data_IF_341882608998
#
_entry.id   IF_341882608998
#
_cell.length_a   1.000
_cell.length_b   1.000
_cell.length_c   1.000
_cell.angle_alpha   90.00
_cell.angle_beta   90.00
_cell.angle_gamma   90.00
#
_symmetry.space_group_name_H-M   'P 1'
#
loop_
_entity.id
_entity.type
_entity.pdbx_description
1 polymer ?
#
# COMPACT_ATOMS: atom_id res chain seq x y z
N UNK A 1 -12.03 8.71 -21.72
CA UNK A 1 -11.43 7.76 -22.44
C UNK A 1 -11.92 6.90 -23.61
N UNK A 2 -11.45 6.91 -24.68
CA UNK A 2 -11.99 5.50 -25.21
C UNK A 2 -10.66 4.75 -26.17
N UNK A 3 -11.07 3.03 -25.77
CA UNK A 3 -10.05 2.13 -26.14
C UNK A 3 -10.19 1.78 -27.33
N UNK A 4 -8.62 1.87 -28.32
CA UNK A 4 -8.31 1.84 -29.74
C UNK A 4 -8.52 0.19 -30.22
N UNK A 5 -9.12 0.09 -31.34
CA UNK A 5 -9.48 -1.23 -31.66
C UNK A 5 -11.17 -1.77 -30.99
N UNK A 6 -11.52 -1.37 -29.92
CA UNK A 6 -12.88 -1.80 -30.05
C UNK A 6 -13.35 -0.88 -29.95
N UNK A 7 -13.32 0.70 -29.50
CA UNK A 7 -14.05 1.74 -30.10
C UNK A 7 -14.85 1.92 -28.29
N UNK A 8 -14.82 1.07 -27.43
CA UNK A 8 -14.97 1.18 -25.88
C UNK A 8 -14.90 2.71 -25.41
N UNK A 9 -15.62 3.64 -25.13
CA UNK A 9 -15.24 4.67 -24.42
C UNK A 9 -15.56 4.72 -23.17
N UNK A 10 -14.77 5.05 -22.22
CA UNK A 10 -14.84 5.14 -20.53
C UNK A 10 -14.49 6.17 -19.95
N UNK A 11 -15.63 6.83 -19.76
CA UNK A 11 -15.89 7.85 -18.48
C UNK A 11 -14.87 7.28 -16.95
N UNK A 12 -15.02 8.53 -16.24
CA UNK A 12 -15.12 8.31 -14.85
C UNK A 12 -13.50 8.33 -14.11
N UNK A 13 -13.53 9.09 -12.84
CA UNK A 13 -13.08 9.47 -11.84
C UNK A 13 -11.55 8.40 -11.37
N UNK A 14 -10.49 9.55 -11.66
CA UNK A 14 -9.33 7.99 -11.68
C UNK A 14 -9.03 7.24 -11.12
N UNK A 15 -8.99 6.17 -11.20
CA UNK A 15 -8.30 4.67 -10.97
C UNK A 15 -6.90 4.61 -11.76
N UNK A 16 -5.89 5.31 -11.79
CA UNK A 16 -4.62 4.84 -12.66
C UNK A 16 -3.66 3.72 -11.80
N UNK A 17 -4.06 2.47 -12.23
CA UNK A 17 -3.33 1.60 -12.04
C UNK A 17 -2.58 1.42 -13.54
N UNK A 18 -1.23 2.07 -13.90
CA UNK A 18 -0.17 2.09 -14.73
C UNK A 18 -0.11 0.51 -15.07
N UNK A 19 0.66 -0.03 -13.86
CA UNK A 19 1.16 -1.42 -14.14
C UNK A 19 1.20 -2.36 -13.27
N UNK A 20 1.33 -3.17 -13.92
CA UNK A 20 1.09 -4.60 -12.47
C UNK A 20 2.30 -5.55 -12.53
N UNK A 21 2.83 -5.90 -11.76
CA UNK A 21 4.21 -6.24 -11.67
C UNK A 21 3.94 -7.69 -10.38
N UNK A 22 4.60 -8.86 -10.65
CA UNK A 22 4.90 -9.86 -10.23
C UNK A 22 5.91 -9.81 -8.65
N UNK A 23 5.70 -10.09 -7.55
CA UNK A 23 6.35 -10.50 -6.81
C UNK A 23 6.69 -11.58 -5.72
N UNK A 24 7.96 -11.93 -5.57
CA UNK A 24 8.67 -13.09 -4.69
C UNK A 24 8.87 -12.58 -3.51
N UNK A 25 9.21 -13.60 -2.71
CA UNK A 25 9.80 -13.95 -1.53
C UNK A 25 11.57 -13.69 -1.81
N UNK A 26 12.16 -12.50 -1.32
CA UNK A 26 13.25 -12.45 -0.95
C UNK A 26 13.62 -13.35 -0.14
N UNK A 27 14.00 -13.77 0.92
CA UNK A 27 14.40 -14.65 1.94
C UNK A 27 13.71 -15.20 2.56
N UNK A 28 13.93 -16.61 3.03
CA UNK A 28 12.87 -17.69 3.49
C UNK A 28 12.88 -16.91 4.89
N UNK A 29 11.21 -17.36 5.77
CA UNK A 29 11.15 -16.62 6.73
C UNK A 29 10.60 -17.66 7.00
N UNK A 30 10.56 -17.90 8.77
CA UNK A 30 9.45 -18.93 9.20
C UNK A 30 8.59 -17.66 10.60
N UNK A 31 7.35 -18.36 9.86
CA UNK A 31 6.34 -17.51 10.59
C UNK A 31 5.35 -18.69 11.23
N UNK A 32 5.86 -18.45 13.10
CA UNK A 32 4.71 -18.75 13.96
C UNK A 32 3.25 -18.70 14.09
N UNK A 33 2.43 -19.65 14.56
CA UNK A 33 0.71 -18.98 14.35
C UNK A 33 0.53 -17.82 15.19
N UNK A 34 -0.43 -17.11 14.72
CA UNK A 34 -0.73 -16.03 14.63
C UNK A 34 -0.11 -14.50 15.06
N UNK A 35 1.58 -14.58 14.22
CA UNK A 35 2.37 -13.70 14.00
C UNK A 35 2.51 -13.15 12.88
N UNK A 36 3.15 -11.98 13.12
CA UNK A 36 3.33 -10.67 12.19
C UNK A 36 4.53 -10.51 11.71
N UNK A 37 5.51 -10.64 10.34
CA UNK A 37 6.69 -10.28 10.30
C UNK A 37 6.49 -9.10 9.17
N UNK A 38 7.91 -8.67 9.29
CA UNK A 38 8.37 -8.06 8.04
C UNK A 38 8.85 -9.11 6.91
N UNK A 39 8.65 -8.96 5.55
CA UNK A 39 9.46 -9.31 5.04
C UNK A 39 9.64 -8.66 3.58
N UNK A 40 11.04 -9.47 3.16
CA UNK A 40 11.49 -8.54 2.38
C UNK A 40 11.19 -9.71 0.59
N UNK A 41 10.19 -8.21 -0.21
CA UNK A 41 10.03 -9.54 -1.58
C UNK A 41 10.94 -8.18 -2.60
N UNK A 42 10.99 -9.17 -3.50
CA UNK A 42 11.37 -8.81 -4.54
C UNK A 42 10.50 -8.47 -6.05
N UNK A 43 10.18 -7.38 -6.60
CA UNK A 43 9.60 -7.07 -7.72
C UNK A 43 10.01 -7.42 -9.31
N UNK A 44 8.86 -8.24 -9.63
CA UNK A 44 9.89 -8.85 -11.09
C UNK A 44 9.06 -8.27 -12.10
N UNK A 45 10.69 -7.67 -12.56
CA UNK A 45 10.54 -6.65 -13.68
C UNK A 45 11.24 -4.94 -13.34
N UNK A 46 10.96 -3.96 -13.98
CA UNK A 46 11.71 -2.70 -13.72
C UNK A 46 10.52 -2.08 -13.35
N UNK A 47 10.05 -1.97 -12.77
CA UNK A 47 9.09 -0.90 -11.39
C UNK A 47 10.18 -0.05 -11.19
N UNK A 48 9.63 1.26 -11.33
CA UNK A 48 10.96 2.52 -11.38
C UNK A 48 10.74 2.08 -9.58
N UNK A 49 11.77 2.54 -9.21
CA UNK A 49 12.54 2.85 -7.67
C UNK A 49 11.63 4.20 -7.48
N UNK A 50 11.56 4.65 -5.89
CA UNK A 50 10.40 5.72 -5.45
C UNK A 50 9.23 5.24 -5.21
N UNK A 51 8.47 4.46 -6.03
CA UNK A 51 7.31 4.29 -6.78
C UNK A 51 6.16 3.54 -5.55
N UNK A 52 5.24 3.71 -5.42
CA UNK A 52 4.23 3.07 -4.42
C UNK A 52 3.44 2.42 -4.99
N UNK A 53 3.56 1.41 -4.41
CA UNK A 53 2.87 -0.23 -5.29
C UNK A 53 1.99 -0.80 -4.50
N UNK A 54 0.73 -1.10 -4.45
CA UNK A 54 -0.58 -1.69 -3.58
C UNK A 54 -0.07 -3.76 -3.79
N UNK A 55 0.24 -4.50 -2.90
CA UNK A 55 0.13 -5.47 -2.88
C UNK A 55 -0.56 -6.00 -2.46
N UNK A 56 -1.31 -7.17 -3.31
CA UNK A 56 -2.23 -7.90 -3.20
C UNK A 56 -1.89 -9.31 -3.40
N UNK A 57 -2.40 -10.20 -2.41
CA UNK A 57 -2.05 -11.75 -2.43
C UNK A 57 -2.38 -12.15 -3.66
N UNK A 58 -2.08 -12.93 -4.18
CA UNK A 58 -2.19 -13.83 -5.25
C UNK A 58 -3.18 -14.75 -5.25
N UNK A 59 -4.29 -15.16 -5.51
CA UNK A 59 -5.27 -16.01 -5.46
C UNK A 59 -4.90 -17.49 -5.19
N UNK A 60 -3.30 -18.24 -6.08
CA UNK A 60 -2.55 -19.33 -5.41
C UNK A 60 -1.93 -19.13 -4.00
N UNK A 61 -1.38 -18.32 -3.12
CA UNK A 61 -1.23 -17.67 -2.46
C UNK A 61 -2.12 -18.71 -1.10
N UNK A 62 -1.57 -19.33 -0.10
CA UNK A 62 -2.32 -19.83 0.99
C UNK A 62 -3.00 -18.96 1.82
N UNK A 63 -4.93 -19.19 1.65
CA UNK A 63 -5.53 -18.36 2.50
C UNK A 63 -4.74 -18.42 3.91
N UNK A 64 -4.21 -19.05 4.56
CA UNK A 64 -3.60 -18.50 5.97
C UNK A 64 -2.48 -17.55 5.74
N UNK A 65 -1.86 -17.33 4.88
CA UNK A 65 -1.07 -16.40 4.70
C UNK A 65 -1.67 -15.08 3.96
N UNK A 66 -1.66 -14.17 5.25
CA UNK A 66 -2.05 -12.62 4.59
C UNK A 66 -1.21 -11.25 4.58
N UNK A 67 -1.07 -10.78 3.71
CA UNK A 67 -0.53 -9.47 3.26
C UNK A 67 -1.23 -8.52 4.70
N UNK A 68 -0.65 -8.23 5.30
CA UNK A 68 -1.30 -6.77 6.49
C UNK A 68 -1.08 -5.68 6.06
N UNK A 69 0.28 -5.74 5.62
CA UNK A 69 0.62 -4.11 5.03
C UNK A 69 0.55 -4.26 3.33
N UNK A 70 -0.80 -3.51 2.91
CA UNK A 70 -0.70 -4.01 1.32
C UNK A 70 0.18 -2.93 0.57
N UNK A 71 0.06 -1.14 0.92
CA UNK A 71 1.02 0.02 0.82
C UNK A 71 2.32 -0.07 0.98
N UNK A 72 3.03 -0.24 -0.01
CA UNK A 72 4.59 -0.78 -0.11
C UNK A 72 5.37 0.43 -1.00
N UNK A 73 6.46 0.63 -0.89
CA UNK A 73 7.79 1.72 -1.81
C UNK A 73 8.08 0.55 -2.35
N UNK A 74 8.77 0.81 -3.25
CA UNK A 74 9.94 0.01 -4.41
C UNK A 74 11.40 0.89 -3.69
N UNK A 75 12.42 -0.01 -3.69
CA UNK A 75 13.61 0.49 -3.96
C UNK A 75 14.59 -0.97 -4.11
N UNK A 76 15.20 -0.53 -5.10
CA UNK A 76 16.46 -1.35 -5.83
C UNK A 76 15.31 -2.41 -6.14
N UNK A 77 14.46 -2.44 -6.76
CA UNK A 77 13.78 -3.60 -6.96
C UNK A 77 12.87 -4.57 -5.91
N UNK A 78 12.75 -3.79 -4.75
CA UNK A 78 12.16 -4.82 -3.87
C UNK A 78 11.49 -3.85 -3.23
N UNK A 79 10.45 -4.29 -2.15
CA UNK A 79 9.35 -4.11 -1.08
C UNK A 79 9.34 -4.91 0.43
N UNK A 80 9.28 -4.11 1.10
CA UNK A 80 8.84 -4.42 2.62
C UNK A 80 7.73 -4.87 2.70
N UNK A 81 7.01 -6.04 2.83
CA UNK A 81 5.84 -6.40 3.09
C UNK A 81 5.25 -6.63 4.62
N UNK A 82 4.37 -6.94 5.42
CA UNK A 82 4.12 -7.51 6.37
C UNK A 82 3.03 -8.32 6.38
N UNK A 83 3.13 -9.54 7.20
CA UNK A 83 2.97 -10.73 6.64
C UNK A 83 2.30 -11.17 7.84
N UNK A 84 0.69 -12.19 8.20
CA UNK A 84 0.34 -12.58 9.31
C UNK A 84 0.09 -13.99 8.56
N UNK A 85 1.17 -15.01 9.90
CA UNK A 85 0.67 -16.52 9.68
C UNK A 85 -1.36 -16.71 10.78
N UNK A 86 -1.80 -16.73 9.71
CA UNK A 86 -3.34 -16.78 10.29
C UNK A 86 -4.17 -18.18 10.42
N UNK A 87 -3.02 -19.44 10.48
CA UNK A 87 -2.92 -21.11 10.84
C UNK A 87 -2.69 -20.82 12.61
N UNK A 88 -2.78 -22.13 12.62
CA UNK A 88 -3.04 -22.71 13.93
C UNK A 88 -1.25 -23.23 13.68
N UNK A 89 -0.83 -23.82 12.82
CA UNK A 89 0.41 -24.06 12.22
C UNK A 89 1.31 -23.32 12.04
N UNK A 90 2.98 -23.64 12.29
CA UNK A 90 4.13 -22.84 12.07
C UNK A 90 3.93 -23.10 10.25
N UNK A 91 4.21 -22.17 9.53
CA UNK A 91 4.67 -21.73 8.27
C UNK A 91 5.39 -21.16 7.71
N UNK A 92 6.04 -21.72 6.86
CA UNK A 92 7.35 -21.40 5.98
C UNK A 92 7.54 -20.71 4.79
N UNK A 93 7.62 -19.25 4.56
CA UNK A 93 7.65 -18.72 3.27
C UNK A 93 9.20 -19.17 2.53
N UNK A 94 9.20 -19.45 1.64
CA UNK A 94 10.06 -19.78 1.04
C UNK A 94 10.82 -19.03 0.21
N UNK A 95 12.11 -18.29 -0.20
CA UNK A 95 12.81 -17.86 -1.30
C UNK A 95 12.17 -18.03 -2.66
N UNK A 96 11.92 -17.10 -3.41
CA UNK A 96 11.81 -17.46 -4.46
C UNK A 96 9.78 -17.66 -4.96
N UNK A 97 9.21 -18.15 -3.34
CA UNK A 97 7.87 -18.40 -3.80
C UNK A 97 7.18 -16.63 -4.34
N UNK A 98 5.93 -17.47 -5.37
CA UNK A 98 5.29 -16.48 -5.67
C UNK A 98 3.84 -15.68 -5.07
N UNK A 99 4.12 -14.31 -4.01
CA UNK A 99 3.33 -14.18 -3.57
C UNK A 99 2.30 -13.44 -3.45
N UNK A 100 2.37 -12.10 -4.09
CA UNK A 100 1.29 -11.18 -4.22
C UNK A 100 1.98 -10.17 -5.80
N UNK A 101 1.14 -9.47 -6.47
CA UNK A 101 0.47 -8.83 -7.56
C UNK A 101 1.20 -7.50 -7.27
N UNK A 102 1.65 -6.46 -7.53
CA UNK A 102 2.42 -5.57 -7.29
C UNK A 102 1.79 -4.66 -8.15
N UNK A 103 0.86 -3.38 -7.64
CA UNK A 103 0.27 -2.85 -8.78
C UNK A 103 0.40 -0.86 -8.70
N UNK A 104 1.01 -0.14 -9.27
CA UNK A 104 1.37 0.57 -9.11
C UNK A 104 0.50 1.66 -9.08
N UNK A 105 0.87 2.68 -8.02
CA UNK A 105 -0.23 3.81 -7.00
C UNK A 105 0.06 5.14 -7.84
N UNK A 106 -0.38 5.38 -8.93
CA UNK A 106 0.26 6.88 -9.31
C UNK A 106 -0.05 7.44 -8.38
N UNK A 107 0.79 8.86 -8.04
CA UNK A 107 1.19 10.15 -6.92
C UNK A 107 -0.64 10.49 -7.40
N UNK A 108 -1.18 10.82 -8.38
CA UNK A 108 -2.63 11.59 -8.29
C UNK A 108 -3.31 10.73 -7.51
N UNK A 109 -2.89 9.40 -6.97
CA UNK A 109 -4.18 8.59 -5.99
C UNK A 109 -4.29 9.09 -4.34
N UNK A 110 -3.19 9.94 -4.39
CA UNK A 110 -3.35 10.79 -3.34
C UNK A 110 -3.43 12.35 -3.35
N UNK A 111 -3.77 12.84 -4.29
CA UNK A 111 -3.60 14.43 -4.50
C UNK A 111 -5.33 14.91 -3.06
N UNK A 112 -6.37 13.66 -3.11
CA UNK A 112 -7.26 14.04 -2.44
C UNK A 112 -6.76 14.71 -0.59
N UNK A 113 -5.65 13.91 -0.45
CA UNK A 113 -4.83 14.27 0.47
C UNK A 113 -4.71 15.84 0.65
N UNK A 114 -4.32 16.21 -0.11
CA UNK A 114 -3.68 17.79 0.25
C UNK A 114 -4.48 18.75 -0.43
N UNK A 115 -5.76 18.72 -0.33
CA UNK A 115 -7.25 19.21 -0.65
C UNK A 115 -7.10 19.93 0.94
N UNK A 116 -6.79 20.94 1.43
CA UNK A 116 -7.26 21.32 2.56
C UNK A 116 -8.78 21.17 2.62
N UNK A 117 -8.86 20.77 3.67
CA UNK A 117 -11.01 20.93 4.48
C UNK A 117 -11.19 22.37 3.78
N UNK A 118 -12.85 22.12 2.96
CA UNK A 118 -13.17 24.20 3.05
C UNK A 118 -13.26 24.34 4.15
N UNK A 119 -12.05 25.38 4.79
CA UNK A 119 -12.87 26.15 5.87
C UNK A 119 -13.68 26.04 5.42
N UNK A 120 -14.94 25.89 6.32
CA UNK A 120 -16.56 26.49 6.28
C UNK A 120 -16.13 28.18 6.60
N UNK A 121 -16.80 28.62 5.73
CA UNK A 121 -16.92 30.25 5.53
C UNK A 121 -18.23 30.45 6.96
N UNK A 122 -17.48 30.50 7.65
CA UNK A 122 -18.45 30.92 8.99
C UNK A 122 -18.05 32.71 8.66
N UNK A 123 -19.16 33.35 7.94
CA UNK A 123 -19.17 34.57 7.77
C UNK A 123 -20.03 35.16 9.27
N UNK A 124 -19.40 35.95 9.78
CA UNK A 124 -20.34 36.50 11.03
C UNK A 124 -20.13 35.87 12.15
N UNK A 125 -18.88 35.76 13.28
CA UNK A 125 -19.28 36.77 14.77
C UNK A 125 -17.95 36.75 15.41
N UNK A 126 -17.19 37.87 15.73
CA UNK A 126 -16.43 37.81 16.76
C UNK A 126 -15.92 37.09 17.32
N UNK A 127 -13.85 37.18 17.35
CA UNK A 127 -12.56 36.65 17.77
C UNK A 127 -12.24 37.39 19.27
N UNK A 128 -12.39 36.92 20.50
CA UNK A 128 -11.65 37.05 21.38
C UNK A 128 -9.89 36.30 20.95
N UNK A 129 -9.23 36.88 21.53
CA UNK A 129 -7.93 36.32 21.77
C UNK A 129 -7.98 35.42 22.46
N UNK A 130 -6.52 34.22 22.09
CA UNK A 130 -6.11 33.23 23.22
C UNK A 130 -4.96 32.85 23.28
N UNK A 131 -4.35 33.62 23.59
CA UNK A 131 -3.03 32.59 24.06
C UNK A 131 -2.05 31.57 23.27
N UNK A 132 -1.23 31.92 22.43
CA UNK A 132 0.06 31.01 22.46
C UNK A 132 0.55 29.89 23.89
N UNK A 133 -0.27 28.38 23.16
CA UNK A 133 0.64 27.30 24.17
C UNK A 133 1.01 25.97 23.46
N UNK A 134 2.13 25.94 23.11
CA UNK A 134 3.11 24.57 22.76
C UNK A 134 2.47 23.44 23.35
N UNK A 135 2.17 22.65 23.07
CA UNK A 135 1.76 21.04 23.62
C UNK A 135 2.13 20.25 22.54
N UNK A 136 3.03 18.98 22.82
CA UNK A 136 3.23 18.34 21.54
C UNK A 136 2.54 16.99 22.09
N UNK A 137 2.60 16.37 20.88
CA UNK A 137 2.07 14.95 20.75
C UNK A 137 2.93 14.06 21.49
N UNK A 138 3.04 13.47 22.65
CA UNK A 138 3.50 12.36 22.71
C UNK A 138 2.55 10.78 22.83
N UNK A 139 2.97 10.07 21.82
CA UNK A 139 2.16 8.78 22.06
C UNK A 139 2.68 8.18 23.34
N UNK A 140 1.59 6.95 23.56
CA UNK A 140 1.42 6.59 24.40
C UNK A 140 1.76 5.01 24.09
N UNK A 141 2.35 4.01 24.50
CA UNK A 141 2.10 2.62 23.83
C UNK A 141 1.28 2.02 24.14
#
# INVERSE_FOLDING_TARGET
MTLKNTGVTLPLGTPRVEEMYVTRIASAVRLLPGRQVLVVTAVMGKAPDDTTVLLEGLPELDANVKITRTLCTVHGGKTIVDVCNASTDELILTKGMVYAAATVVTKSAFNSLNSSRPTADNKDHHVPSQKNKDSAWILTQ
#
